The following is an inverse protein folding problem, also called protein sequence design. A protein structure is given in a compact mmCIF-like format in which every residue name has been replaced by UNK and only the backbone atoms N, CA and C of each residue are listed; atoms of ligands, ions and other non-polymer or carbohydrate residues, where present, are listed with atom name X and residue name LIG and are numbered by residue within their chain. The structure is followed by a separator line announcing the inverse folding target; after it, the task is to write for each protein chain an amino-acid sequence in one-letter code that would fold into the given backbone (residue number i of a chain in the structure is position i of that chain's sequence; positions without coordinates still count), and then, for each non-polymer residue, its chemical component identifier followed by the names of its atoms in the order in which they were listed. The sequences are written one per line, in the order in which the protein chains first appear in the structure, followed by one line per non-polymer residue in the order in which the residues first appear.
data_IF_159730227147
#
_entry.id   IF_159730227147
#
_cell.length_a   1.000
_cell.length_b   1.000
_cell.length_c   1.000
_cell.angle_alpha   90.00
_cell.angle_beta   90.00
_cell.angle_gamma   90.00
#
_symmetry.space_group_name_H-M   'P 1'
#
loop_
_entity.id
_entity.type
_entity.pdbx_description
1 polymer ?
#
# COMPACT_ATOMS: atom_id res chain seq x y z
N UNK A 1 -6.08 -13.02 32.65
CA UNK A 1 -6.38 -13.74 31.30
C UNK A 1 -4.67 -14.45 31.29
N UNK A 2 -4.76 -15.87 30.67
CA UNK A 2 -3.94 -16.23 30.51
C UNK A 2 -2.93 -16.05 29.62
N UNK A 3 -1.31 -15.44 29.47
CA UNK A 3 -0.86 -15.21 28.02
C UNK A 3 0.48 -15.87 28.29
N UNK A 4 0.70 -16.94 28.87
CA UNK A 4 1.78 -17.77 28.88
C UNK A 4 1.95 -18.35 27.81
N UNK A 5 0.73 -18.97 27.07
CA UNK A 5 1.57 -19.27 25.48
C UNK A 5 2.14 -18.20 24.37
N UNK A 6 1.61 -16.97 24.90
CA UNK A 6 2.05 -15.53 24.02
C UNK A 6 3.61 -15.88 24.23
N UNK A 7 4.19 -15.67 25.17
CA UNK A 7 5.61 -15.31 25.79
C UNK A 7 6.16 -16.27 25.87
N UNK A 8 5.86 -17.54 26.65
CA UNK A 8 7.11 -18.86 26.58
C UNK A 8 7.71 -18.88 25.62
N UNK A 9 7.44 -19.50 24.31
CA UNK A 9 8.03 -20.06 23.20
C UNK A 9 9.51 -18.59 22.80
N UNK A 10 9.13 -17.41 23.72
CA UNK A 10 10.40 -16.39 22.96
C UNK A 10 11.34 -16.16 23.74
N UNK A 11 12.38 -16.15 23.07
CA UNK A 11 13.65 -15.36 24.00
C UNK A 11 13.35 -14.32 24.55
N UNK A 12 14.28 -13.60 25.44
CA UNK A 12 14.20 -12.44 25.83
C UNK A 12 14.05 -11.08 25.13
N UNK A 13 15.12 -11.10 23.82
CA UNK A 13 14.79 -9.80 23.28
C UNK A 13 13.57 -9.88 22.54
N UNK A 14 12.64 -11.20 21.93
CA UNK A 14 11.75 -11.12 21.26
C UNK A 14 10.86 -11.27 22.57
N UNK A 15 10.70 -11.36 23.18
CA UNK A 15 9.93 -10.76 24.50
C UNK A 15 9.44 -9.10 25.00
N UNK A 16 10.95 -8.98 25.22
CA UNK A 16 10.84 -7.54 25.28
C UNK A 16 10.06 -6.48 23.90
N UNK A 17 10.52 -6.80 22.51
CA UNK A 17 9.90 -6.57 21.40
C UNK A 17 8.11 -6.82 21.43
N UNK A 18 8.17 -7.70 21.75
CA UNK A 18 6.53 -8.14 22.17
C UNK A 18 5.71 -7.66 23.18
N UNK A 19 6.10 -7.06 24.36
CA UNK A 19 5.70 -6.54 25.53
C UNK A 19 5.61 -5.36 25.06
N UNK A 20 6.86 -4.89 24.57
CA UNK A 20 6.97 -3.06 24.52
C UNK A 20 5.76 -2.43 24.74
N UNK A 21 5.89 -1.19 25.16
CA UNK A 21 4.60 0.18 25.12
C UNK A 21 4.89 0.46 23.79
N UNK A 22 3.15 0.72 23.71
CA UNK A 22 2.07 1.17 22.62
C UNK A 22 3.12 2.38 22.07
N UNK A 23 4.28 2.87 22.15
CA UNK A 23 5.26 3.64 21.55
C UNK A 23 5.46 3.16 19.88
N UNK A 24 6.38 4.15 19.14
CA UNK A 24 7.24 3.26 17.97
C UNK A 24 8.03 2.60 18.30
N UNK A 25 7.97 1.06 17.88
CA UNK A 25 9.03 0.28 18.12
C UNK A 25 9.47 0.44 16.47
N UNK A 26 11.34 0.10 16.67
CA UNK A 26 12.20 -0.58 15.26
C UNK A 26 12.92 -1.69 15.82
N UNK A 27 12.56 -2.44 15.79
CA UNK A 27 13.20 -4.10 15.53
C UNK A 27 14.25 -4.18 14.48
N UNK A 28 15.32 -4.15 15.20
CA UNK A 28 16.65 -4.44 14.38
C UNK A 28 16.92 -6.17 14.36
N UNK A 29 16.71 -7.05 13.25
CA UNK A 29 16.81 -8.00 13.21
C UNK A 29 17.25 -8.90 11.84
N UNK A 30 18.12 -10.11 12.31
CA UNK A 30 18.68 -10.74 10.93
C UNK A 30 17.80 -11.25 10.39
N UNK A 31 18.34 -12.31 9.09
CA UNK A 31 17.59 -13.31 8.67
C UNK A 31 17.33 -14.68 9.74
N UNK A 32 16.20 -14.69 9.69
CA UNK A 32 16.46 -16.36 10.31
C UNK A 32 15.59 -15.72 12.10
N UNK A 33 15.88 -14.56 12.31
CA UNK A 33 15.74 -14.20 13.92
C UNK A 33 14.60 -14.37 14.40
N UNK A 34 13.39 -14.68 13.75
CA UNK A 34 12.12 -14.99 13.77
C UNK A 34 11.50 -13.21 14.24
N UNK A 35 11.24 -12.65 13.21
CA UNK A 35 10.96 -11.44 13.27
C UNK A 35 9.44 -11.66 12.63
N UNK A 36 9.05 -12.28 12.17
CA UNK A 36 7.55 -12.70 11.60
C UNK A 36 6.77 -13.19 12.79
N UNK A 37 7.78 -14.47 13.45
CA UNK A 37 7.10 -14.81 14.87
C UNK A 37 7.18 -13.56 15.97
N UNK A 38 7.50 -12.59 16.07
CA UNK A 38 7.66 -11.85 16.82
C UNK A 38 6.62 -10.54 16.79
N UNK A 39 6.28 -10.53 15.26
CA UNK A 39 4.94 -9.69 14.71
C UNK A 39 3.55 -10.21 15.29
N UNK A 40 3.46 -11.72 15.01
CA UNK A 40 2.60 -12.73 15.35
C UNK A 40 2.21 -12.13 16.51
N UNK A 41 3.54 -12.46 17.65
CA UNK A 41 2.97 -12.94 19.20
C UNK A 41 2.77 -11.79 20.08
N UNK A 42 3.75 -10.18 19.41
CA UNK A 42 3.06 -8.79 19.39
C UNK A 42 1.45 -8.63 19.01
N UNK A 43 0.80 -8.90 17.58
CA UNK A 43 -0.53 -8.70 17.67
C UNK A 43 -1.39 -9.56 18.61
N UNK A 44 -0.98 -10.92 18.78
CA UNK A 44 -2.01 -11.80 20.20
C UNK A 44 -1.80 -11.16 21.03
N UNK A 45 -0.32 -10.16 22.00
CA UNK A 45 -0.38 -10.12 23.19
C UNK A 45 -1.46 -8.47 23.29
N UNK A 46 -1.25 -7.46 21.66
CA UNK A 46 -2.41 -6.12 21.48
C UNK A 46 -3.49 -6.81 22.44
N UNK A 47 -4.20 -7.50 21.45
CA UNK A 47 -5.26 -8.30 21.62
C UNK A 47 -5.75 -8.58 22.93
N UNK A 48 -4.98 -9.77 23.25
CA UNK A 48 -5.46 -10.65 24.41
C UNK A 48 -4.87 -9.98 25.52
N UNK A 49 -3.78 -9.33 25.90
CA UNK A 49 -3.09 -8.87 27.17
C UNK A 49 -3.46 -6.88 27.20
N UNK A 50 -3.30 -6.35 26.13
CA UNK A 50 -3.87 -5.12 26.40
C UNK A 50 -5.48 -4.30 25.72
N UNK A 51 -6.05 -5.49 25.39
CA UNK A 51 -7.51 -5.68 24.56
C UNK A 51 -7.95 -4.70 23.83
N UNK A 52 -6.88 -4.43 22.56
CA UNK A 52 -7.03 -3.77 21.32
C UNK A 52 -7.69 -4.69 20.80
N UNK A 53 -8.79 -4.04 19.65
CA UNK A 53 -10.04 -4.70 18.99
C UNK A 53 -9.20 -5.12 18.00
N UNK A 54 -9.19 -6.51 17.20
CA UNK A 54 -8.98 -6.43 16.33
C UNK A 54 -9.31 -5.98 14.94
N UNK A 55 -9.97 -5.13 14.97
CA UNK A 55 -10.35 -4.61 13.48
C UNK A 55 -9.67 -2.65 14.21
N UNK A 56 -8.40 -2.63 15.12
CA UNK A 56 -7.43 -1.70 15.15
C UNK A 56 -6.24 -2.03 14.53
N UNK A 57 -6.24 -3.39 14.17
CA UNK A 57 -5.20 -3.92 14.08
C UNK A 57 -4.84 -4.07 12.72
N UNK A 58 -3.59 -3.33 12.02
CA UNK A 58 -3.20 -3.23 10.65
C UNK A 58 -1.68 -4.05 10.33
N UNK A 59 -1.26 -5.19 9.89
CA UNK A 59 -0.17 -5.96 9.79
C UNK A 59 0.33 -6.21 8.24
N UNK A 60 1.40 -5.55 7.83
CA UNK A 60 1.60 -5.56 6.48
C UNK A 60 2.98 -6.31 5.51
N UNK A 61 2.86 -6.97 4.76
CA UNK A 61 3.94 -7.57 4.16
C UNK A 61 3.81 -7.75 3.02
N UNK A 62 4.98 -7.99 1.98
CA UNK A 62 5.50 -7.74 1.02
C UNK A 62 4.68 -9.19 -0.11
N UNK A 63 4.31 -10.24 0.25
CA UNK A 63 4.04 -11.22 -0.39
C UNK A 63 2.53 -11.62 0.20
N UNK A 64 1.93 -11.99 -0.57
CA UNK A 64 0.61 -12.50 -0.36
C UNK A 64 0.85 -14.40 0.08
N UNK A 65 1.93 -14.76 0.18
CA UNK A 65 2.49 -16.07 0.76
C UNK A 65 2.33 -15.58 2.45
N UNK A 66 3.40 -15.02 2.55
CA UNK A 66 3.52 -14.58 4.01
C UNK A 66 2.52 -13.74 4.71
N UNK A 67 1.54 -12.75 3.70
CA UNK A 67 0.30 -12.60 4.51
C UNK A 67 -0.87 -13.72 5.35
N UNK A 68 -0.27 -14.82 4.41
CA UNK A 68 -1.15 -15.97 4.20
C UNK A 68 -1.01 -16.39 5.72
N UNK A 69 0.22 -16.81 5.71
CA UNK A 69 1.36 -17.83 6.54
C UNK A 69 0.67 -16.96 7.84
N UNK A 70 0.93 -15.52 8.21
CA UNK A 70 0.49 -14.78 9.23
C UNK A 70 -0.71 -14.69 9.70
N UNK A 71 -1.95 -14.28 8.91
CA UNK A 71 -3.09 -15.13 9.07
C UNK A 71 -3.17 -16.14 9.94
N UNK A 72 -2.56 -17.23 9.54
CA UNK A 72 -2.70 -18.93 10.09
C UNK A 72 -2.39 -18.85 11.59
N UNK A 73 -1.09 -17.95 10.96
CA UNK A 73 -0.63 -18.29 12.58
C UNK A 73 -1.08 -17.68 13.77
N UNK A 74 -1.64 -16.15 13.66
CA UNK A 74 -2.48 -15.22 14.57
C UNK A 74 -3.97 -15.96 14.58
N UNK A 75 -4.62 -16.52 14.15
CA UNK A 75 -5.41 -17.16 14.04
C UNK A 75 -5.63 -18.66 14.99
N UNK A 76 -4.50 -18.85 14.69
CA UNK A 76 -4.43 -20.52 15.59
C UNK A 76 -3.62 -20.33 16.89
N UNK A 77 -2.63 -19.18 17.34
CA UNK A 77 -2.62 -18.63 18.45
C UNK A 77 -3.56 -17.79 19.33
N UNK A 78 -4.68 -17.16 18.43
CA UNK A 78 -5.81 -16.33 19.10
C UNK A 78 -7.22 -16.99 19.25
N UNK A 79 -7.14 -18.34 18.65
CA UNK A 79 -8.19 -19.47 18.42
C UNK A 79 -9.68 -18.82 18.58
N UNK A 80 -9.17 -18.02 17.76
CA UNK A 80 -10.26 -16.98 16.80
C UNK A 80 -10.27 -16.42 15.13
N UNK A 81 -11.46 -16.32 14.55
CA UNK A 81 -11.33 -15.92 12.87
C UNK A 81 -10.60 -14.42 13.08
N UNK A 82 -10.19 -14.20 12.11
CA UNK A 82 -9.09 -12.95 11.70
C UNK A 82 -9.54 -12.16 10.48
N UNK A 83 -11.20 -12.29 10.77
CA UNK A 83 -11.84 -11.50 9.31
C UNK A 83 -11.77 -9.99 9.83
N UNK A 84 -11.69 -9.63 11.18
CA UNK A 84 -11.93 -7.70 11.63
C UNK A 84 -10.21 -7.74 11.16
N UNK A 85 -9.08 -8.70 11.73
CA UNK A 85 -7.78 -8.11 11.29
C UNK A 85 -7.42 -7.37 10.01
N UNK A 86 -7.06 -6.16 9.36
CA UNK A 86 -5.96 -5.93 8.43
C UNK A 86 -4.80 -6.35 7.77
N UNK A 87 -4.69 -7.95 7.83
CA UNK A 87 -3.52 -8.66 7.43
C UNK A 87 -3.47 -8.74 6.04
N UNK A 88 -2.23 -8.10 5.68
CA UNK A 88 -2.53 -8.20 3.88
C UNK A 88 -0.95 -7.58 3.02
N UNK A 89 -0.88 -7.74 2.17
CA UNK A 89 0.01 -6.90 1.65
C UNK A 89 -0.13 -4.97 1.12
N UNK A 90 0.44 -4.68 1.33
CA UNK A 90 0.37 -3.05 0.47
C UNK A 90 -0.85 -2.95 -0.69
N UNK A 91 -0.76 -3.56 -1.26
CA UNK A 91 -1.60 -3.65 -2.37
C UNK A 91 -3.22 -4.23 -2.09
N UNK A 92 -2.85 -5.31 -1.42
CA UNK A 92 -3.84 -5.50 -1.10
C UNK A 92 -5.14 -5.28 0.08
N UNK A 93 -3.87 -4.22 1.05
CA UNK A 93 -4.90 -3.54 2.16
C UNK A 93 -5.01 -2.64 1.38
N UNK A 94 -4.97 -1.62 0.80
CA UNK A 94 -4.93 -0.38 0.13
C UNK A 94 -5.68 -0.49 -0.70
N UNK A 95 -5.92 -1.81 -1.74
CA UNK A 95 -7.19 -1.87 -2.38
C UNK A 95 -8.39 -2.07 -1.64
N UNK A 96 -8.29 -2.91 -0.38
CA UNK A 96 -9.58 -3.15 0.66
C UNK A 96 -9.91 -1.46 1.01
N UNK A 97 -8.93 -0.78 1.50
CA UNK A 97 -9.14 0.65 1.68
C UNK A 97 -10.52 1.90 0.82
N UNK A 98 -9.44 1.34 -0.52
CA UNK A 98 -10.28 2.22 -1.53
C UNK A 98 -11.55 1.67 -1.78
N UNK A 99 -11.61 0.23 -1.28
CA UNK A 99 -13.39 -0.32 -1.99
C UNK A 99 -14.29 -0.11 -0.99
N UNK A 100 -13.79 0.10 0.35
CA UNK A 100 -14.62 0.87 1.54
C UNK A 100 -14.85 1.89 0.85
N UNK A 101 -13.92 2.56 0.76
CA UNK A 101 -13.99 4.52 0.90
C UNK A 101 -13.88 5.07 -0.88
N UNK A 102 -14.69 4.21 -1.82
CA UNK A 102 -14.38 4.49 -3.03
C UNK A 102 -15.01 5.89 -3.39
N UNK A 103 -16.35 6.51 -2.47
CA UNK A 103 -17.14 7.14 -3.18
C UNK A 103 -16.24 8.55 -2.16
N UNK A 104 -15.75 8.10 -1.13
CA UNK A 104 -14.67 9.50 -0.85
C UNK A 104 -13.49 9.59 -1.52
N UNK A 105 -13.12 8.58 -2.16
CA UNK A 105 -11.94 8.63 -2.78
C UNK A 105 -12.21 9.14 -4.33
N UNK A 106 -13.24 9.51 -4.29
CA UNK A 106 -14.39 9.59 -5.97
C UNK A 106 -13.81 9.42 -6.83
N UNK A 107 -13.97 7.39 -6.63
CA UNK A 107 -13.58 6.76 -7.30
C UNK A 107 -15.17 5.89 -7.79
N UNK A 108 -15.42 5.32 -8.84
CA UNK A 108 -16.75 4.59 -9.14
C UNK A 108 -16.48 3.31 -8.07
N UNK A 109 -17.73 2.52 -8.19
CA UNK A 109 -18.22 2.04 -7.02
C UNK A 109 -17.14 0.72 -7.74
N UNK A 110 -17.20 0.31 -8.67
CA UNK A 110 -16.32 -1.18 -9.94
C UNK A 110 -15.03 -0.69 -10.33
N UNK A 111 -14.16 0.12 -9.70
CA UNK A 111 -12.98 0.37 -10.28
C UNK A 111 -12.17 -1.08 -10.28
N UNK A 112 -11.37 -0.69 -11.16
CA UNK A 112 -10.49 -1.80 -11.44
C UNK A 112 -8.69 -1.42 -11.14
N UNK A 113 -8.05 -1.79 -10.45
CA UNK A 113 -6.61 -1.77 -10.67
C UNK A 113 -6.06 -2.18 -11.77
N UNK A 114 -5.11 -1.00 -12.48
CA UNK A 114 -4.37 -1.58 -13.80
C UNK A 114 -3.30 -1.91 -13.15
N UNK A 115 -2.59 -2.96 -13.74
CA UNK A 115 -1.23 -3.39 -14.34
C UNK A 115 -0.17 -2.67 -14.65
N UNK A 116 0.65 -2.94 -14.60
CA UNK A 116 1.80 -1.69 -15.77
C UNK A 116 1.69 -1.70 -17.13
N UNK A 117 1.11 -2.81 -17.88
CA UNK A 117 1.00 -3.65 -19.05
C UNK A 117 -0.54 -2.70 -19.58
N UNK A 118 -1.59 -2.71 -18.95
CA UNK A 118 -2.71 -2.60 -19.14
C UNK A 118 -2.54 -0.91 -18.79
N UNK A 119 -2.36 -0.69 -17.93
CA UNK A 119 -2.07 1.21 -18.03
C UNK A 119 -1.43 1.58 -18.81
N UNK A 120 -0.01 0.54 -19.84
CA UNK A 120 0.67 1.65 -21.21
C UNK A 120 -0.34 1.20 -21.86
N UNK A 121 -1.14 0.18 -22.38
CA UNK A 121 -2.23 -0.04 -22.95
C UNK A 121 -3.57 1.10 -23.58
N UNK A 122 -3.80 1.86 -22.02
CA UNK A 122 -4.78 2.95 -22.40
C UNK A 122 -4.02 3.87 -22.54
N UNK A 123 -2.76 4.24 -22.27
CA UNK A 123 -1.67 5.25 -22.35
C UNK A 123 -1.60 5.65 -24.29
N UNK A 124 -1.31 4.48 -24.44
CA UNK A 124 -1.17 4.05 -25.87
C UNK A 124 -2.79 4.75 -27.00
N UNK A 125 -3.93 3.87 -26.50
CA UNK A 125 -5.37 4.51 -26.72
C UNK A 125 -5.27 5.98 -26.75
N UNK A 126 -4.67 6.39 -25.61
CA UNK A 126 -5.02 7.96 -25.60
C UNK A 126 -3.89 8.49 -26.47
N UNK A 127 -2.90 8.18 -26.81
CA UNK A 127 -1.60 8.81 -27.44
C UNK A 127 -2.31 8.96 -29.12
N UNK A 128 -3.10 7.74 -29.40
CA UNK A 128 -3.97 7.92 -30.53
C UNK A 128 -5.08 8.63 -30.99
N UNK A 129 -6.14 9.12 -29.91
CA UNK A 129 -6.70 9.78 -29.76
C UNK A 129 -6.78 10.99 -29.64
N UNK A 130 -5.11 11.29 -29.31
CA UNK A 130 -4.72 12.90 -29.57
C UNK A 130 -3.91 12.97 -30.63
N UNK A 131 -4.37 12.18 -31.81
CA UNK A 131 -3.19 11.99 -32.78
C UNK A 131 -1.87 12.41 -32.82
N UNK A 132 -1.11 12.05 -31.90
CA UNK A 132 0.12 11.80 -31.00
C UNK A 132 0.82 10.66 -31.99
N UNK A 133 2.39 11.12 -32.79
CA UNK A 133 3.30 10.40 -32.77
C UNK A 133 4.10 9.98 -32.00
N UNK A 134 4.17 7.85 -31.97
CA UNK A 134 4.25 7.68 -31.13
C UNK A 134 6.04 7.61 -31.14
N UNK A 135 6.77 8.38 -32.12
CA UNK A 135 8.12 8.08 -32.09
C UNK A 135 8.39 9.49 -31.77
N UNK A 136 7.39 10.85 -31.62
CA UNK A 136 7.51 12.12 -30.56
C UNK A 136 7.33 11.94 -29.60
N UNK A 137 6.18 10.97 -29.44
CA UNK A 137 6.04 10.94 -27.82
C UNK A 137 5.52 9.30 -27.71
N UNK A 138 6.74 9.02 -27.03
CA UNK A 138 6.48 7.30 -26.32
C UNK A 138 5.97 6.71 -25.42
N UNK A 139 4.80 6.66 -25.78
CA UNK A 139 3.74 5.96 -24.19
C UNK A 139 4.78 5.44 -23.40
N UNK A 140 5.75 5.13 -23.21
CA UNK A 140 6.28 4.58 -22.37
C UNK A 140 6.97 5.97 -20.94
N UNK A 141 7.23 6.56 -22.00
CA UNK A 141 7.39 8.38 -20.79
C UNK A 141 6.24 8.89 -20.71
N UNK A 142 5.41 8.95 -21.40
CA UNK A 142 4.30 9.03 -20.77
C UNK A 142 3.70 8.55 -19.38
N UNK A 143 3.67 7.18 -19.51
CA UNK A 143 2.85 6.40 -18.42
C UNK A 143 4.17 6.24 -17.22
N UNK A 144 5.47 7.01 -17.74
CA UNK A 144 6.60 7.30 -16.30
C UNK A 144 6.18 8.92 -15.82
N UNK A 145 6.21 9.76 -16.32
CA UNK A 145 5.71 10.69 -16.31
C UNK A 145 4.59 11.02 -15.53
N UNK A 146 3.41 9.98 -16.17
CA UNK A 146 2.34 9.40 -15.26
C UNK A 146 2.58 9.35 -13.74
N UNK A 147 3.07 8.38 -13.49
CA UNK A 147 3.42 7.78 -12.18
C UNK A 147 4.29 8.49 -11.66
N UNK A 148 5.11 9.20 -12.02
CA UNK A 148 6.31 10.10 -11.33
C UNK A 148 4.93 11.76 -10.59
N UNK A 149 4.33 11.77 -11.29
CA UNK A 149 2.72 12.82 -11.06
C UNK A 149 2.06 12.28 -9.54
N UNK A 150 1.90 11.20 -10.02
CA UNK A 150 0.86 10.76 -9.13
C UNK A 150 2.04 9.81 -7.98
N UNK A 151 3.10 9.50 -7.92
CA UNK A 151 3.99 9.40 -6.88
C UNK A 151 3.87 10.51 -5.77
N UNK A 152 4.09 11.97 -6.36
CA UNK A 152 4.14 13.56 -5.34
C UNK A 152 2.39 13.39 -5.01
N UNK A 153 1.57 12.35 -5.16
CA UNK A 153 0.24 13.13 -5.20
C UNK A 153 -0.30 13.74 -6.07
N UNK A 154 0.07 14.48 -6.81
CA UNK A 154 -0.27 15.42 -8.38
C UNK A 154 -1.25 14.62 -8.96
N UNK A 155 -2.77 15.33 -9.33
CA UNK A 155 -3.48 14.99 -10.06
C UNK A 155 -3.10 15.83 -11.72
N UNK A 156 -3.42 15.33 -12.74
CA UNK A 156 -3.64 15.64 -13.57
C UNK A 156 -3.69 17.48 -14.26
N UNK A 157 -5.14 17.71 -13.24
CA UNK A 157 -5.06 19.46 -13.31
C UNK A 157 -4.43 20.05 -12.13
N UNK A 158 -3.34 19.17 -11.60
CA UNK A 158 -2.63 20.29 -10.92
C UNK A 158 -1.35 20.38 -11.35
N UNK A 159 -1.08 19.40 -12.27
CA UNK A 159 0.01 20.02 -13.14
C UNK A 159 0.82 20.89 -14.01
N UNK A 160 0.61 21.90 -13.34
CA UNK A 160 1.96 22.99 -14.17
C UNK A 160 2.40 22.98 -15.44
N UNK A 161 2.30 23.08 -16.51
CA UNK A 161 3.14 23.26 -17.50
C UNK A 161 3.49 24.73 -17.75
N UNK A 162 4.85 24.95 -17.82
CA UNK A 162 5.37 26.16 -17.96
C UNK A 162 5.03 26.75 -19.19
N UNK A 163 5.03 28.26 -19.43
CA UNK A 163 4.36 28.40 -20.67
C UNK A 163 5.85 28.32 -21.71
N UNK A 164 5.38 27.79 -22.43
CA UNK A 164 6.57 27.32 -23.74
C UNK A 164 7.05 25.76 -23.83
N UNK A 165 6.51 25.00 -22.76
CA UNK A 165 6.96 23.89 -22.58
C UNK A 165 5.56 22.98 -23.37
N UNK A 166 6.32 22.43 -25.05
CA UNK A 166 5.36 21.85 -25.21
C UNK A 166 5.36 20.39 -24.80
N UNK A 167 6.56 19.92 -23.95
CA UNK A 167 6.38 18.30 -23.41
C UNK A 167 5.94 18.13 -22.56
N UNK A 168 5.97 19.45 -21.66
CA UNK A 168 5.19 18.79 -20.31
C UNK A 168 3.55 19.34 -20.50
N UNK A 169 2.95 20.22 -21.65
CA UNK A 169 1.98 20.42 -21.86
C UNK A 169 1.20 19.29 -22.67
N UNK A 170 2.16 18.61 -23.50
CA UNK A 170 1.72 17.25 -24.06
C UNK A 170 1.35 16.27 -22.91
N UNK A 171 1.87 15.99 -22.35
CA UNK A 171 2.43 14.98 -21.24
C UNK A 171 1.22 15.12 -20.12
N UNK A 172 1.01 16.15 -19.87
CA UNK A 172 -0.18 16.58 -19.05
C UNK A 172 -1.70 16.55 -19.51
N UNK A 173 -1.73 16.79 -21.17
CA UNK A 173 -3.01 16.36 -22.22
C UNK A 173 -3.11 14.63 -21.84
N UNK A 174 -2.01 14.07 -22.23
CA UNK A 174 -1.85 12.35 -21.85
C UNK A 174 -2.54 12.01 -20.38
N UNK A 175 -1.68 13.02 -19.55
CA UNK A 175 -2.27 12.19 -18.11
C UNK A 175 -3.70 12.54 -18.04
N UNK A 176 -4.43 13.53 -18.47
CA UNK A 176 -5.82 13.93 -18.45
C UNK A 176 -6.81 12.93 -18.77
N UNK A 177 -6.54 12.54 -19.92
CA UNK A 177 -7.06 11.63 -20.98
C UNK A 177 -6.87 10.58 -20.03
N UNK A 178 -5.76 10.09 -19.46
CA UNK A 178 -5.04 8.81 -18.54
C UNK A 178 -6.45 8.79 -17.35
N UNK A 179 -6.51 9.96 -16.84
CA UNK A 179 -7.52 10.35 -15.49
C UNK A 179 -9.05 10.20 -16.00
N UNK A 180 -9.70 10.73 -17.07
CA UNK A 180 -10.72 10.50 -17.67
C UNK A 180 -11.14 9.03 -17.91
N UNK A 181 -10.18 8.41 -18.03
CA UNK A 181 -10.32 7.03 -18.58
C UNK A 181 -10.58 6.09 -16.93
N UNK A 182 -10.70 6.19 -15.88
CA UNK A 182 -10.86 6.02 -14.78
C UNK A 182 -9.57 4.79 -14.39
N UNK A 183 -8.64 5.76 -14.83
CA UNK A 183 -7.16 4.77 -14.47
C UNK A 183 -6.99 4.81 -12.60
N UNK A 184 -7.08 4.38 -11.93
CA UNK A 184 -6.64 3.80 -10.65
C UNK A 184 -5.68 2.87 -11.01
N UNK A 185 -4.19 3.56 -10.48
CA UNK A 185 -2.77 2.72 -10.77
C UNK A 185 -2.23 2.18 -9.56
N UNK A 186 -1.31 1.40 -9.88
CA UNK A 186 -0.48 0.77 -8.78
C UNK A 186 0.06 1.34 -8.62
N UNK A 187 0.12 2.62 -8.37
CA UNK A 187 1.12 4.07 -8.25
C UNK A 187 0.63 3.83 -6.48
N UNK A 188 -0.28 3.48 -6.22
CA UNK A 188 -0.69 3.49 -4.63
C UNK A 188 0.94 2.32 -4.24
N UNK A 189 1.61 1.80 -4.60
CA UNK A 189 2.86 1.11 -4.57
C UNK A 189 3.92 1.87 -3.79
N UNK A 190 3.61 3.00 -3.83
CA UNK A 190 5.04 3.71 -3.51
C UNK A 190 4.64 4.94 -2.45
N UNK A 191 3.84 4.86 -1.35
CA UNK A 191 2.94 5.66 -0.38
C UNK A 191 4.86 5.75 0.09
N UNK A 192 5.91 6.47 0.00
CA UNK A 192 6.87 6.68 0.93
C UNK A 192 6.23 6.65 2.65
N UNK A 193 6.83 5.51 3.87
CA UNK A 193 7.06 6.01 4.79
C UNK A 193 7.63 6.71 4.87
N UNK A 194 8.47 8.24 4.49
CA UNK A 194 9.07 9.01 4.40
C UNK A 194 8.25 10.31 4.92
N UNK A 195 7.08 10.39 5.48
CA UNK A 195 6.32 11.19 6.10
C UNK A 195 6.01 11.61 7.06
N UNK A 196 6.71 10.30 7.82
CA UNK A 196 6.13 10.52 9.14
C UNK A 196 7.41 11.27 10.21
N UNK A 197 8.58 11.87 9.79
CA UNK A 197 9.40 12.06 9.98
C UNK A 197 9.56 13.70 10.58
N UNK A 198 8.64 14.21 10.43
CA UNK A 198 8.52 15.87 10.43
C UNK A 198 7.57 15.95 10.81
N UNK A 199 7.35 16.20 12.14
CA UNK A 199 6.54 17.00 13.06
C UNK A 199 6.88 16.52 14.44
N UNK A 200 7.93 16.65 15.44
CA UNK A 200 8.00 17.00 16.69
C UNK A 200 6.85 18.14 16.60
#
# INVERSE_FOLDING_TARGET
MDVSDILSPLNTAQREAVTASSKNLLVLAGAGSGKTRVLVHRIAWLIRAEGLSAHSVLAVTFTNKAAREMRGRIEDMLQMPTHGLWVGTFHGLAHRLLKAHWSEAGLPQQFQILDSDDQLRVVKRICRELDLDEARWPPKQAQWFINGQKDEGLRARHVEAPEGDLYIKTMVRIYAGAAAADMVNESVKRYRVSSMDANE
#
